data_IF_776138764664
#
_entry.id   IF_776138764664
#
_cell.length_a   1.000
_cell.length_b   1.000
_cell.length_c   1.000
_cell.angle_alpha   90.00
_cell.angle_beta   90.00
_cell.angle_gamma   90.00
#
_symmetry.space_group_name_H-M   'P 1'
#
loop_
_entity.id
_entity.type
_entity.pdbx_description
1 polymer ?
#
# COMPACT_ATOMS: atom_id res chain seq x y z
N UNK A 1 17.29 -38.61 51.10
CA UNK A 1 18.03 -39.14 49.14
C UNK A 1 17.34 -38.73 48.24
N UNK A 2 17.54 -37.05 47.91
CA UNK A 2 16.59 -36.19 46.98
C UNK A 2 18.20 -35.46 46.75
N UNK A 3 18.67 -35.80 45.43
CA UNK A 3 19.32 -35.00 44.49
C UNK A 3 18.86 -33.31 44.02
N UNK A 4 19.05 -32.43 44.47
CA UNK A 4 18.69 -31.51 43.51
C UNK A 4 19.61 -31.28 42.00
N UNK A 5 19.46 -31.67 40.82
CA UNK A 5 19.77 -31.38 39.58
C UNK A 5 19.72 -29.90 39.55
N UNK A 6 21.42 -29.90 38.72
CA UNK A 6 21.36 -28.25 38.92
C UNK A 6 21.11 -27.82 36.88
N UNK A 7 20.41 -27.55 36.57
CA UNK A 7 19.40 -26.65 35.06
C UNK A 7 20.87 -26.19 34.67
N UNK A 8 21.51 -26.19 33.84
CA UNK A 8 22.81 -25.51 33.30
C UNK A 8 21.92 -25.10 32.21
N UNK A 9 21.71 -23.55 31.96
CA UNK A 9 21.15 -23.14 31.18
C UNK A 9 22.16 -22.96 29.90
N UNK A 10 22.02 -23.29 28.66
CA UNK A 10 23.13 -23.19 27.62
C UNK A 10 22.59 -22.41 27.17
N UNK A 11 22.96 -20.65 27.15
CA UNK A 11 22.68 -19.54 26.08
C UNK A 11 23.39 -19.57 24.83
N UNK A 12 22.77 -20.19 23.90
CA UNK A 12 23.12 -20.58 22.55
C UNK A 12 23.22 -18.78 22.57
N UNK A 13 24.58 -18.21 22.33
CA UNK A 13 24.63 -17.00 21.53
C UNK A 13 24.45 -17.30 19.98
N UNK A 14 23.72 -17.16 19.17
CA UNK A 14 23.72 -17.11 18.07
C UNK A 14 24.53 -15.44 17.54
N UNK A 15 25.80 -15.36 17.45
CA UNK A 15 26.40 -14.55 16.98
C UNK A 15 26.12 -14.05 15.49
N UNK A 16 25.60 -12.84 15.17
CA UNK A 16 25.46 -12.25 13.95
C UNK A 16 26.03 -12.74 12.93
N UNK A 17 26.21 -13.40 12.40
CA UNK A 17 27.55 -12.94 10.88
C UNK A 17 27.53 -12.11 10.62
N UNK A 18 28.40 -11.28 11.22
CA UNK A 18 28.55 -10.13 10.45
C UNK A 18 29.26 -10.31 9.34
N UNK A 19 29.00 -11.15 8.32
CA UNK A 19 29.64 -11.30 7.54
C UNK A 19 29.88 -9.85 6.67
N UNK A 20 30.99 -10.06 6.69
CA UNK A 20 32.29 -9.10 6.04
C UNK A 20 31.64 -8.76 4.51
N UNK A 21 30.38 -8.09 4.35
CA UNK A 21 30.19 -7.46 2.92
C UNK A 21 30.99 -6.39 2.30
N UNK A 22 32.01 -7.50 1.54
CA UNK A 22 32.96 -6.60 0.60
C UNK A 22 31.91 -5.88 -0.36
N UNK A 23 32.28 -4.63 -0.46
CA UNK A 23 31.83 -3.02 -0.80
C UNK A 23 32.81 -2.59 -1.95
N UNK A 24 32.35 -2.43 -3.56
CA UNK A 24 33.01 -1.89 -4.12
C UNK A 24 33.09 -0.69 -3.53
N UNK A 25 34.38 0.07 -3.61
CA UNK A 25 34.60 1.78 -3.17
C UNK A 25 33.89 2.41 -4.38
N UNK A 26 32.91 2.99 -5.06
CA UNK A 26 32.76 4.31 -5.89
C UNK A 26 33.64 5.30 -5.52
N UNK A 27 34.12 5.39 -4.56
CA UNK A 27 34.96 6.89 -4.44
C UNK A 27 36.49 6.57 -4.86
N UNK A 28 36.38 5.26 -5.16
CA UNK A 28 37.72 5.03 -6.27
C UNK A 28 37.86 5.77 -7.26
N UNK A 29 36.72 5.49 -7.75
CA UNK A 29 36.51 6.11 -9.83
C UNK A 29 36.35 7.46 -9.86
N UNK A 30 37.35 7.83 -10.46
CA UNK A 30 37.94 9.20 -10.57
C UNK A 30 37.49 10.31 -11.36
N UNK A 31 36.61 9.22 -12.75
CA UNK A 31 35.87 9.80 -13.62
C UNK A 31 34.06 10.02 -12.55
N UNK A 32 33.60 9.17 -11.89
CA UNK A 32 32.36 9.44 -10.98
C UNK A 32 32.95 10.57 -10.25
N UNK A 33 33.89 10.73 -9.23
CA UNK A 33 34.17 12.12 -8.36
C UNK A 33 34.21 13.21 -9.20
N UNK A 34 34.56 13.20 -10.44
CA UNK A 34 34.98 14.19 -10.90
C UNK A 34 33.01 15.26 -11.35
N UNK A 35 32.28 14.17 -11.22
CA UNK A 35 31.06 14.32 -11.97
C UNK A 35 29.90 14.51 -10.31
N UNK A 36 30.01 13.44 -9.88
CA UNK A 36 29.24 13.49 -8.38
C UNK A 36 30.31 14.01 -7.47
N UNK A 37 29.72 14.75 -6.27
CA UNK A 37 30.12 14.44 -5.17
C UNK A 37 30.20 13.97 -3.56
N UNK A 38 31.13 13.73 -2.75
CA UNK A 38 30.91 12.66 -1.97
C UNK A 38 29.82 12.02 -1.59
N UNK A 39 28.52 13.37 -1.10
CA UNK A 39 27.72 12.90 -0.63
C UNK A 39 26.73 12.44 -1.83
N UNK A 40 26.96 12.50 -2.77
CA UNK A 40 26.03 12.23 -3.85
C UNK A 40 26.22 10.80 -4.09
N UNK A 41 27.29 10.12 -4.39
CA UNK A 41 28.25 9.12 -4.42
C UNK A 41 27.80 8.01 -3.22
N UNK A 42 27.57 8.45 -2.05
CA UNK A 42 27.35 7.73 -1.09
C UNK A 42 25.41 7.91 -1.38
N UNK A 43 24.78 8.57 -2.16
CA UNK A 43 23.32 7.85 -2.33
C UNK A 43 23.40 6.93 -3.25
N UNK A 44 24.49 7.05 -4.29
CA UNK A 44 24.67 6.19 -5.50
C UNK A 44 24.93 4.70 -4.88
N UNK A 45 25.82 4.81 -3.92
CA UNK A 45 26.36 3.52 -3.09
C UNK A 45 25.16 2.75 -2.40
N UNK A 46 23.65 3.39 -2.49
CA UNK A 46 22.78 2.63 -1.44
C UNK A 46 21.75 1.88 -3.11
N UNK A 47 21.85 2.58 -4.24
CA UNK A 47 21.53 1.96 -5.04
C UNK A 47 22.07 0.53 -5.63
N UNK A 48 23.94 0.31 -5.30
CA UNK A 48 24.44 -0.41 -5.46
C UNK A 48 24.37 -1.54 -4.27
N UNK A 49 24.34 -1.23 -2.95
CA UNK A 49 24.05 -1.86 -2.09
C UNK A 49 22.88 -2.78 -2.04
N UNK A 50 21.67 -1.96 -2.39
CA UNK A 50 20.46 -2.42 -2.99
C UNK A 50 20.36 -3.87 -3.66
N UNK A 51 21.58 -3.84 -5.05
CA UNK A 51 21.36 -4.78 -6.04
C UNK A 51 22.37 -5.50 -5.88
N UNK A 52 23.33 -5.51 -5.22
CA UNK A 52 24.39 -6.58 -4.28
C UNK A 52 23.83 -7.07 -2.92
N UNK A 53 23.05 -7.02 -2.19
CA UNK A 53 21.94 -7.88 -1.21
C UNK A 53 21.44 -8.47 -2.12
N UNK A 54 20.48 -8.13 -3.55
CA UNK A 54 19.66 -9.52 -3.99
C UNK A 54 20.49 -10.09 -4.88
N UNK A 55 21.64 -9.95 -5.44
CA UNK A 55 22.46 -10.63 -6.49
C UNK A 55 23.32 -11.37 -5.44
N UNK A 56 23.49 -11.33 -4.15
CA UNK A 56 24.12 -12.39 -3.13
C UNK A 56 23.25 -13.21 -2.78
N UNK A 57 21.81 -12.39 -2.19
CA UNK A 57 20.52 -13.70 -2.06
C UNK A 57 20.33 -14.89 -3.11
N UNK A 58 20.75 -14.27 -4.20
CA UNK A 58 20.56 -15.45 -5.34
C UNK A 58 21.32 -16.15 -5.98
N UNK A 59 22.54 -16.13 -5.33
CA UNK A 59 23.87 -16.85 -5.79
C UNK A 59 24.40 -17.77 -4.58
N UNK A 60 24.87 -18.43 -5.15
CA UNK A 60 25.44 -19.46 -3.93
C UNK A 60 27.17 -18.57 -3.69
N UNK A 61 27.26 -17.53 -4.04
CA UNK A 61 28.91 -17.42 -3.27
C UNK A 61 28.99 -15.94 -2.48
N UNK A 62 29.86 -15.94 -1.76
CA UNK A 62 29.75 -14.55 -1.23
C UNK A 62 31.31 -13.51 -1.70
N UNK A 63 31.76 -14.08 -2.52
CA UNK A 63 32.58 -13.54 -3.68
C UNK A 63 31.85 -12.51 -4.78
N UNK A 64 31.39 -11.32 -4.56
CA UNK A 64 30.73 -10.54 -5.50
C UNK A 64 30.60 -10.59 -6.52
N UNK A 65 32.19 -9.83 -7.54
CA UNK A 65 32.17 -10.59 -8.44
C UNK A 65 31.84 -11.64 -9.16
N UNK A 66 32.07 -13.15 -8.75
CA UNK A 66 31.56 -14.35 -8.86
C UNK A 66 29.92 -14.36 -8.88
N UNK A 67 29.47 -13.50 -7.93
CA UNK A 67 28.12 -13.45 -7.61
C UNK A 67 27.51 -12.79 -8.81
N UNK A 68 27.86 -11.50 -8.80
CA UNK A 68 27.07 -10.65 -10.64
C UNK A 68 27.11 -11.54 -11.65
N UNK A 69 28.29 -12.55 -11.98
CA UNK A 69 28.71 -13.37 -12.99
C UNK A 69 27.76 -14.41 -13.10
N UNK A 70 27.39 -15.03 -11.73
CA UNK A 70 26.04 -16.25 -11.21
C UNK A 70 25.00 -15.97 -11.98
N UNK A 71 24.26 -14.52 -11.45
CA UNK A 71 23.25 -13.97 -11.40
C UNK A 71 22.87 -13.79 -13.28
N UNK A 72 23.88 -12.85 -13.72
CA UNK A 72 23.86 -12.85 -15.14
C UNK A 72 24.03 -13.58 -15.93
N UNK A 73 24.38 -14.72 -15.72
CA UNK A 73 24.58 -16.26 -16.37
C UNK A 73 22.93 -16.55 -16.20
N UNK A 74 22.53 -16.40 -14.98
CA UNK A 74 21.22 -17.25 -14.61
C UNK A 74 20.07 -16.25 -15.59
N UNK A 75 20.12 -14.77 -16.03
CA UNK A 75 19.39 -14.05 -16.13
C UNK A 75 20.05 -14.55 -17.70
N UNK A 76 20.64 -14.48 -18.62
CA UNK A 76 20.90 -15.06 -19.77
C UNK A 76 20.37 -15.86 -19.92
N UNK A 77 20.27 -16.94 -19.39
CA UNK A 77 19.72 -18.30 -19.30
C UNK A 77 17.76 -17.91 -19.95
N UNK A 78 17.06 -17.25 -19.33
CA UNK A 78 15.82 -16.73 -19.40
C UNK A 78 15.50 -15.94 -19.83
N UNK A 79 16.54 -15.19 -20.56
CA UNK A 79 15.88 -13.56 -21.38
C UNK A 79 14.91 -14.23 -22.89
N UNK A 80 15.54 -15.63 -22.99
CA UNK A 80 14.93 -15.86 -24.12
C UNK A 80 13.49 -16.80 -23.91
N UNK A 81 13.02 -16.87 -22.72
CA UNK A 81 12.00 -17.42 -22.44
C UNK A 81 11.31 -17.04 -21.97
N UNK A 82 9.88 -15.60 -22.15
CA UNK A 82 9.41 -14.42 -21.77
C UNK A 82 8.47 -15.14 -20.00
N UNK A 83 8.43 -16.66 -20.12
CA UNK A 83 7.46 -17.52 -19.69
C UNK A 83 8.46 -17.86 -18.29
N UNK A 84 10.08 -17.91 -18.52
CA UNK A 84 10.61 -17.55 -17.11
C UNK A 84 11.38 -16.60 -17.22
N UNK A 85 11.61 -15.98 -17.67
CA UNK A 85 12.15 -14.68 -17.46
C UNK A 85 12.20 -13.83 -15.73
N UNK A 86 14.01 -14.08 -15.57
CA UNK A 86 14.24 -13.71 -14.35
C UNK A 86 13.97 -12.32 -13.87
N UNK A 87 12.75 -11.93 -13.18
CA UNK A 87 12.39 -10.34 -13.00
C UNK A 87 13.44 -10.09 -11.59
N UNK A 88 14.65 -9.18 -11.62
CA UNK A 88 15.37 -9.49 -9.98
C UNK A 88 14.77 -8.81 -8.90
N UNK A 89 13.66 -8.03 -8.78
CA UNK A 89 13.48 -7.38 -7.72
C UNK A 89 11.54 -7.46 -7.93
N UNK A 90 10.86 -7.71 -6.60
CA UNK A 90 9.34 -7.19 -6.11
C UNK A 90 8.98 -5.97 -7.23
N UNK A 91 8.71 -5.92 -8.47
CA UNK A 91 8.66 -4.50 -8.83
C UNK A 91 7.90 -3.15 -8.15
N UNK A 92 7.05 -3.42 -6.83
CA UNK A 92 6.70 -2.64 -5.83
C UNK A 92 7.68 -2.49 -4.99
N UNK A 93 8.76 -3.15 -4.51
CA UNK A 93 9.62 -2.62 -3.27
C UNK A 93 10.80 -2.17 -3.79
N UNK A 94 10.90 -2.73 -5.45
CA UNK A 94 11.64 -1.54 -6.32
C UNK A 94 11.30 -0.48 -6.32
N UNK A 95 10.24 0.10 -6.83
CA UNK A 95 9.77 1.46 -7.08
C UNK A 95 9.53 2.18 -5.57
N UNK A 96 9.45 1.75 -4.40
CA UNK A 96 9.17 2.41 -2.99
C UNK A 96 10.98 2.29 -2.46
N UNK A 97 12.17 1.89 -2.41
CA UNK A 97 13.22 1.63 -2.56
C UNK A 97 13.55 2.67 -3.68
N UNK A 98 13.32 2.90 -4.80
CA UNK A 98 13.89 4.15 -5.65
C UNK A 98 13.36 5.53 -5.24
N UNK A 99 12.02 5.31 -4.95
CA UNK A 99 11.50 6.56 -4.46
C UNK A 99 12.12 7.10 -3.03
N UNK A 100 12.59 6.18 -2.21
CA UNK A 100 12.86 7.15 -1.01
C UNK A 100 14.48 7.56 -1.12
N UNK A 101 15.00 7.06 -2.51
CA UNK A 101 16.28 7.72 -2.53
C UNK A 101 16.32 9.59 -2.27
N UNK A 102 17.68 10.05 -2.36
CA UNK A 102 17.52 11.84 -2.26
C UNK A 102 16.96 11.93 -3.88
N UNK A 103 15.89 12.80 -4.23
CA UNK A 103 15.87 13.11 -5.61
C UNK A 103 16.36 14.10 -6.75
N UNK A 104 17.48 14.61 -6.23
CA UNK A 104 18.35 15.08 -6.93
C UNK A 104 19.51 14.21 -7.33
N UNK A 105 19.92 12.82 -6.91
CA UNK A 105 20.86 11.68 -7.12
C UNK A 105 19.50 11.37 -8.17
N UNK A 106 18.59 10.82 -7.59
CA UNK A 106 17.64 10.06 -8.63
C UNK A 106 17.43 10.67 -9.82
N UNK A 107 17.24 11.54 -10.06
CA UNK A 107 16.77 12.54 -10.98
C UNK A 107 18.37 12.37 -12.11
N UNK A 108 19.65 11.84 -11.59
CA UNK A 108 20.57 12.04 -12.62
C UNK A 108 20.87 10.95 -13.00
N UNK A 109 19.75 9.74 -12.69
CA UNK A 109 19.94 8.41 -13.25
C UNK A 109 18.69 8.15 -14.02
N UNK A 110 17.90 8.78 -13.59
CA UNK A 110 16.43 7.95 -13.42
C UNK A 110 15.40 8.76 -14.21
N UNK A 111 14.25 8.41 -14.65
CA UNK A 111 12.72 8.83 -14.91
C UNK A 111 12.24 8.53 -14.76
N UNK A 112 11.19 8.89 -13.58
CA UNK A 112 9.60 7.57 -13.53
C UNK A 112 8.80 8.46 -13.65
N UNK A 113 8.26 7.59 -14.67
CA UNK A 113 6.87 7.83 -15.70
C UNK A 113 5.87 6.92 -14.28
N UNK A 114 4.56 7.54 -14.76
CA UNK A 114 3.07 7.10 -14.17
C UNK A 114 2.08 7.41 -15.65
N UNK A 115 2.59 7.72 -16.42
CA UNK A 115 1.20 7.67 -17.72
C UNK A 115 1.91 7.05 -18.95
N UNK A 116 1.03 6.13 -19.59
CA UNK A 116 1.30 5.48 -20.75
C UNK A 116 0.33 5.86 -21.99
N UNK A 117 0.48 6.48 -23.06
CA UNK A 117 -0.44 6.47 -23.64
C UNK A 117 -0.91 5.92 -24.38
N UNK A 118 -0.16 4.33 -24.79
CA UNK A 118 -0.83 3.35 -25.53
C UNK A 118 0.42 2.24 -25.01
N UNK A 119 -1.27 1.29 -24.79
CA UNK A 119 -0.08 -0.07 -24.47
C UNK A 119 -1.40 -1.19 -24.98
N UNK A 120 -0.97 -2.35 -25.67
CA UNK A 120 -1.61 -3.56 -26.28
C UNK A 120 -1.22 -4.75 -24.87
N UNK A 121 -2.48 -4.89 -24.20
CA UNK A 121 -2.20 -6.04 -23.31
C UNK A 121 -3.69 -7.11 -24.04
N UNK A 122 -2.85 -8.04 -24.30
CA UNK A 122 -3.48 -9.56 -24.65
C UNK A 122 -4.09 -8.68 -26.54
N UNK A 123 -4.94 -9.17 -26.70
CA UNK A 123 -6.19 -8.93 -27.92
C UNK A 123 -6.33 -7.43 -28.08
N UNK A 124 -6.20 -6.47 -26.70
CA UNK A 124 -6.91 -5.31 -26.68
C UNK A 124 -5.88 -3.94 -26.60
N UNK A 125 -5.97 -2.98 -27.52
CA UNK A 125 -5.34 -1.69 -27.22
C UNK A 125 -5.81 -0.82 -26.11
N UNK A 126 -5.24 -0.70 -25.11
CA UNK A 126 -5.38 0.71 -23.78
C UNK A 126 -4.98 1.91 -24.11
N UNK A 127 -5.81 2.90 -24.08
CA UNK A 127 -5.32 4.09 -24.16
C UNK A 127 -5.49 4.85 -22.71
N UNK A 128 -4.34 5.77 -22.80
CA UNK A 128 -4.02 7.12 -22.09
C UNK A 128 -4.40 5.81 -20.42
N UNK A 129 -3.49 5.35 -19.75
CA UNK A 129 -3.12 4.73 -18.76
C UNK A 129 -2.36 5.50 -17.84
N UNK A 130 -3.62 6.20 -17.25
CA UNK A 130 -2.88 7.17 -16.00
C UNK A 130 -2.92 5.99 -14.49
N UNK A 131 -1.59 6.20 -14.04
CA UNK A 131 -0.96 5.53 -12.81
C UNK A 131 -0.57 4.47 -13.45
N UNK A 132 0.01 4.33 -14.44
CA UNK A 132 1.23 3.34 -15.05
C UNK A 132 2.95 3.57 -14.82
N UNK A 133 2.91 3.24 -13.59
CA UNK A 133 4.11 3.60 -13.05
C UNK A 133 5.15 2.81 -14.31
N UNK A 134 6.32 3.47 -14.70
CA UNK A 134 7.11 2.96 -15.68
C UNK A 134 8.53 3.54 -15.54
N UNK A 135 9.81 3.04 -15.62
CA UNK A 135 11.52 3.65 -15.05
C UNK A 135 11.71 3.40 -16.27
N UNK A 136 12.49 4.12 -16.76
CA UNK A 136 13.13 4.79 -17.56
C UNK A 136 15.19 5.47 -17.60
N UNK A 137 15.94 5.03 -17.98
CA UNK A 137 17.05 6.05 -18.13
C UNK A 137 16.92 7.33 -17.85
N UNK A 138 17.34 8.71 -17.59
CA UNK A 138 17.48 9.87 -17.94
C UNK A 138 18.43 10.28 -18.81
N UNK A 139 18.42 10.52 -20.04
CA UNK A 139 18.97 10.43 -20.96
C UNK A 139 20.06 11.82 -20.94
N UNK A 140 19.66 13.07 -20.81
CA UNK A 140 20.46 14.04 -20.18
C UNK A 140 21.12 14.22 -19.12
N UNK A 141 20.87 13.14 -17.80
CA UNK A 141 21.14 12.99 -16.62
C UNK A 141 23.12 13.04 -16.51
N UNK A 142 23.45 13.40 -15.23
CA UNK A 142 24.96 13.09 -15.06
C UNK A 142 25.47 11.61 -15.03
N UNK A 143 24.77 11.19 -14.92
CA UNK A 143 25.36 9.41 -15.03
C UNK A 143 25.80 9.16 -16.71
N UNK A 144 24.94 9.68 -17.83
CA UNK A 144 25.05 9.42 -19.02
C UNK A 144 26.32 10.37 -19.43
N UNK A 145 26.56 11.32 -18.65
CA UNK A 145 27.66 12.32 -18.94
C UNK A 145 28.86 11.46 -18.13
N UNK A 146 28.74 10.45 -17.22
CA UNK A 146 29.64 9.78 -16.62
C UNK A 146 30.10 8.19 -17.40
N UNK A 147 28.64 8.00 -18.55
CA UNK A 147 29.20 7.05 -19.14
C UNK A 147 29.94 7.41 -20.51
N UNK A 148 29.83 8.57 -21.36
CA UNK A 148 30.12 9.20 -21.70
C UNK A 148 31.67 9.69 -21.45
N UNK A 149 32.27 9.78 -20.29
CA UNK A 149 33.37 9.97 -19.85
C UNK A 149 34.62 8.50 -19.87
N UNK A 150 33.54 7.65 -19.68
CA UNK A 150 34.18 6.28 -19.71
C UNK A 150 34.32 5.62 -21.02
N UNK A 151 33.52 6.50 -22.18
CA UNK A 151 33.65 5.86 -23.53
C UNK A 151 34.67 6.80 -24.16
N UNK A 152 35.60 7.40 -23.45
CA UNK A 152 36.73 8.41 -24.07
C UNK A 152 37.62 7.56 -24.33
N UNK A 153 37.91 6.03 -23.32
CA UNK A 153 38.83 4.82 -23.00
C UNK A 153 38.32 3.48 -23.08
N UNK A 154 37.00 3.39 -23.54
CA UNK A 154 35.94 2.12 -23.53
C UNK A 154 34.80 2.56 -24.49
N UNK A 155 35.13 1.53 -25.43
CA UNK A 155 34.14 1.44 -26.98
C UNK A 155 32.90 0.79 -26.02
N UNK A 156 32.64 0.15 -25.21
CA UNK A 156 31.46 -0.35 -24.49
C UNK A 156 30.70 0.73 -23.85
N UNK A 157 31.25 1.31 -23.01
CA UNK A 157 30.47 2.38 -22.44
C UNK A 157 30.47 3.58 -23.35
N UNK A 158 31.28 3.74 -24.39
CA UNK A 158 30.96 4.96 -25.67
C UNK A 158 29.63 4.30 -26.10
N UNK A 159 29.18 3.57 -26.70
CA UNK A 159 28.33 2.75 -27.56
C UNK A 159 27.22 2.83 -26.34
N UNK A 160 26.72 2.38 -25.06
CA UNK A 160 26.05 2.44 -23.82
C UNK A 160 25.74 3.72 -24.22
N UNK A 161 26.13 4.96 -23.93
CA UNK A 161 26.02 6.31 -23.59
C UNK A 161 25.00 6.67 -24.99
N UNK A 162 25.58 6.47 -26.05
CA UNK A 162 24.92 6.87 -27.26
C UNK A 162 23.55 6.48 -27.49
N UNK A 163 23.43 4.65 -27.21
CA UNK A 163 22.02 4.05 -27.01
C UNK A 163 21.25 4.62 -26.24
N UNK A 164 21.85 4.84 -25.03
CA UNK A 164 20.60 5.50 -24.09
C UNK A 164 20.02 7.18 -24.58
N UNK A 165 21.53 7.90 -25.03
CA UNK A 165 20.79 9.34 -25.50
C UNK A 165 19.73 8.95 -26.61
N UNK A 166 19.64 7.99 -27.46
CA UNK A 166 19.14 8.02 -29.05
C UNK A 166 17.39 7.33 -28.01
N UNK A 167 17.75 6.44 -27.29
CA UNK A 167 15.85 5.60 -27.08
C UNK A 167 16.07 6.16 -25.44
N UNK A 168 16.77 7.31 -25.03
CA UNK A 168 16.04 7.23 -23.19
C UNK A 168 15.74 5.92 -22.72
N UNK A 169 16.56 5.10 -22.91
CA UNK A 169 16.85 4.43 -22.39
C UNK A 169 17.65 2.65 -22.93
N UNK A 170 18.28 1.33 -22.37
CA UNK A 170 18.47 0.71 -22.87
C UNK A 170 17.94 -0.10 -23.94
N UNK A 171 18.69 0.07 -25.05
CA UNK A 171 18.16 -0.65 -26.30
C UNK A 171 18.02 -2.14 -26.28
N UNK A 172 17.31 -3.05 -27.20
CA UNK A 172 16.26 -4.47 -26.71
C UNK A 172 17.80 -4.90 -27.17
N UNK A 173 18.88 -4.60 -27.83
CA UNK A 173 20.20 -5.54 -28.31
C UNK A 173 21.03 -5.42 -27.36
N UNK A 174 21.02 -4.44 -26.46
CA UNK A 174 21.80 -3.99 -24.79
C UNK A 174 21.98 -4.79 -24.24
N UNK A 175 20.38 -4.75 -23.84
CA UNK A 175 19.61 -5.54 -22.79
C UNK A 175 19.62 -7.07 -23.16
N UNK A 176 19.84 -7.46 -24.22
CA UNK A 176 20.31 -8.91 -24.43
C UNK A 176 21.76 -9.27 -24.30
N UNK A 177 22.65 -8.22 -25.12
CA UNK A 177 24.32 -8.76 -25.58
C UNK A 177 24.70 -8.67 -23.71
N UNK A 178 24.55 -8.08 -22.89
CA UNK A 178 25.24 -7.48 -21.67
C UNK A 178 24.96 -8.90 -20.86
N UNK A 179 24.06 -9.40 -20.34
CA UNK A 179 24.01 -10.55 -19.99
C UNK A 179 24.73 -11.74 -20.96
N UNK A 180 24.51 -11.88 -21.82
CA UNK A 180 25.55 -12.86 -22.72
C UNK A 180 26.88 -12.94 -23.18
N UNK A 181 27.42 -11.79 -22.51
CA UNK A 181 28.83 -11.20 -22.22
C UNK A 181 29.43 -10.70 -21.22
N UNK A 182 28.80 -11.21 -19.90
CA UNK A 182 28.74 -10.56 -19.04
C UNK A 182 30.42 -10.67 -18.45
N UNK A 183 31.19 -12.08 -18.80
CA UNK A 183 32.26 -13.13 -18.80
C UNK A 183 33.60 -11.33 -18.99
N UNK A 184 33.09 -10.21 -19.73
CA UNK A 184 34.14 -9.34 -20.50
C UNK A 184 34.36 -8.15 -19.41
N UNK A 185 33.43 -8.62 -17.69
CA UNK A 185 33.28 -7.45 -17.21
C UNK A 185 34.16 -8.16 -15.72
N UNK A 186 35.29 -7.00 -15.43
CA UNK A 186 35.30 -7.60 -13.78
C UNK A 186 34.71 -6.78 -13.26
N UNK A 187 33.68 -7.15 -12.09
CA UNK A 187 33.00 -6.24 -11.83
C UNK A 187 33.71 -6.04 -10.00
N UNK A 188 34.39 -6.31 -9.97
CA UNK A 188 35.55 -5.72 -8.70
C UNK A 188 35.84 -4.14 -9.33
N UNK A 189 35.77 -4.08 -10.51
CA UNK A 189 35.73 -2.69 -11.16
C UNK A 189 34.51 -1.46 -10.84
N UNK A 190 34.79 -0.45 -10.18
CA UNK A 190 33.43 0.26 -9.79
C UNK A 190 32.85 0.93 -11.05
N UNK A 191 33.52 1.37 -12.21
CA UNK A 191 32.42 1.06 -13.44
C UNK A 191 31.72 0.22 -13.83
N UNK A 192 32.13 -0.66 -13.89
CA UNK A 192 31.45 -2.23 -14.29
C UNK A 192 30.22 -2.44 -13.34
N UNK A 193 30.85 -2.29 -11.81
CA UNK A 193 29.98 -2.61 -10.80
C UNK A 193 28.48 -1.63 -10.83
N UNK A 194 28.97 -0.61 -10.88
CA UNK A 194 28.09 0.35 -10.94
C UNK A 194 26.88 0.06 -12.29
N UNK A 195 27.19 -0.34 -13.08
CA UNK A 195 26.73 -0.38 -14.47
C UNK A 195 25.66 -1.66 -14.47
N UNK A 196 26.19 -2.41 -13.97
CA UNK A 196 25.27 -4.10 -13.71
C UNK A 196 24.42 -3.52 -12.40
N UNK A 197 24.95 -2.52 -12.05
CA UNK A 197 23.68 -2.47 -10.53
C UNK A 197 22.23 -1.91 -11.68
N UNK A 198 22.90 -0.34 -12.16
CA UNK A 198 22.10 0.16 -13.06
C UNK A 198 21.32 -0.41 -14.31
N UNK A 199 21.58 -1.32 -14.34
CA UNK A 199 21.13 -2.66 -16.03
C UNK A 199 20.10 -3.59 -15.00
N UNK A 200 20.47 -4.08 -13.84
CA UNK A 200 19.60 -4.98 -12.69
C UNK A 200 18.41 -3.55 -12.90
N UNK A 201 18.28 -2.25 -11.74
CA UNK A 201 17.70 -1.94 -11.77
C UNK A 201 16.29 -1.73 -12.60
N UNK A 202 16.99 -1.56 -13.42
CA UNK A 202 15.90 -1.32 -15.17
C UNK A 202 15.14 -1.96 -15.73
N UNK A 203 15.71 -3.23 -15.32
CA UNK A 203 14.51 -4.52 -15.52
C UNK A 203 13.25 -4.60 -15.01
N UNK A 204 12.42 -4.60 -15.49
CA UNK A 204 11.01 -4.36 -15.11
C UNK A 204 10.45 -5.55 -15.24
N UNK A 205 9.36 -5.96 -14.13
CA UNK A 205 8.80 -7.41 -14.35
C UNK A 205 7.80 -7.54 -15.82
N UNK A 206 7.21 -8.09 -16.19
CA UNK A 206 6.35 -8.81 -17.63
C UNK A 206 5.90 -7.97 -17.64
N UNK A 207 5.09 -7.09 -19.11
CA UNK A 207 4.06 -6.02 -19.30
C UNK A 207 2.76 -6.96 -18.76
N UNK A 208 2.84 -8.09 -19.24
CA UNK A 208 1.05 -9.00 -18.88
C UNK A 208 1.05 -8.71 -17.30
N UNK A 209 2.03 -9.33 -16.18
CA UNK A 209 1.89 -8.94 -14.91
C UNK A 209 1.91 -7.76 -14.40
N UNK A 210 2.54 -6.92 -15.25
CA UNK A 210 2.27 -4.98 -14.39
C UNK A 210 0.90 -4.52 -15.21
N UNK A 211 0.54 -5.39 -16.49
CA UNK A 211 -0.90 -4.53 -16.79
C UNK A 211 -1.80 -5.48 -16.04
N UNK A 212 -1.79 -6.86 -15.67
CA UNK A 212 -2.76 -7.56 -14.61
C UNK A 212 -2.73 -6.59 -13.33
N UNK A 213 -1.46 -6.19 -12.88
CA UNK A 213 -1.40 -5.43 -11.49
C UNK A 213 -2.08 -4.09 -11.65
N UNK A 214 -2.07 -3.61 -13.06
CA UNK A 214 -2.20 -1.97 -12.85
C UNK A 214 -4.13 -2.30 -12.92
N UNK A 215 -4.89 -3.05 -14.00
CA UNK A 215 -6.48 -3.68 -13.64
C UNK A 215 -6.42 -3.87 -12.51
N UNK A 216 -5.70 -4.83 -11.53
CA UNK A 216 -6.23 -5.32 -10.07
C UNK A 216 -6.05 -3.96 -9.54
N UNK A 217 -5.51 -2.91 -9.68
CA UNK A 217 -5.69 -1.86 -8.38
C UNK A 217 -6.62 -1.18 -9.01
N UNK A 218 -6.92 -1.01 -10.72
CA UNK A 218 -8.11 -0.01 -11.01
C UNK A 218 -9.05 -0.46 -10.39
N UNK A 219 -9.33 -2.04 -10.64
CA UNK A 219 -10.42 -2.86 -10.19
C UNK A 219 -11.05 -3.17 -8.61
N UNK A 220 -9.48 -2.50 -8.27
CA UNK A 220 -10.05 -2.83 -6.34
C UNK A 220 -10.56 -1.65 -5.89
N UNK A 221 -10.82 -2.17 -4.67
CA UNK A 221 -11.45 -0.62 -3.85
C UNK A 221 -10.65 -0.13 -2.83
N UNK A 222 -11.17 0.84 -3.07
CA UNK A 222 -10.30 2.38 -1.62
C UNK A 222 -10.46 1.42 -0.78
N UNK A 223 -9.59 0.66 0.35
CA UNK A 223 -9.83 0.04 1.40
C UNK A 223 -10.53 1.59 2.74
N UNK A 224 -9.87 2.63 2.60
CA UNK A 224 -10.07 3.95 3.14
C UNK A 224 -11.62 4.09 3.16
N UNK A 225 -12.38 4.40 1.97
CA UNK A 225 -13.53 4.40 1.65
C UNK A 225 -14.44 3.83 2.28
N UNK A 226 -14.22 2.30 1.90
CA UNK A 226 -14.44 0.84 1.66
C UNK A 226 -15.13 0.90 3.11
N UNK A 227 -13.78 0.46 4.26
CA UNK A 227 -14.43 0.93 5.95
C UNK A 227 -15.24 2.24 6.27
N UNK A 228 -14.72 3.15 5.42
CA UNK A 228 -15.89 4.32 5.53
C UNK A 228 -17.47 4.13 5.63
N UNK A 229 -17.62 3.43 4.32
CA UNK A 229 -18.97 2.57 4.44
C UNK A 229 -19.63 1.77 5.27
N UNK A 230 -18.68 0.81 6.03
CA UNK A 230 -18.75 -0.05 7.07
C UNK A 230 -18.96 0.66 8.38
N UNK A 231 -18.02 1.97 8.12
CA UNK A 231 -18.50 1.95 9.96
C UNK A 231 -19.98 2.33 10.20
N UNK A 232 -20.49 1.92 11.65
CA UNK A 232 -20.97 2.21 12.63
C UNK A 232 -21.54 3.66 12.39
N UNK A 233 -22.46 4.41 12.57
CA UNK A 233 -22.81 5.60 12.72
C UNK A 233 -24.23 6.02 13.35
N UNK A 234 -24.52 4.84 13.87
CA UNK A 234 -26.21 5.12 14.59
C UNK A 234 -26.16 5.96 15.54
N UNK A 235 -26.79 7.15 15.39
CA UNK A 235 -27.09 8.56 15.88
C UNK A 235 -25.85 9.94 15.57
N UNK A 236 -24.86 9.27 14.91
CA UNK A 236 -23.45 9.86 14.45
C UNK A 236 -22.73 8.73 14.53
N UNK A 237 -21.23 9.30 14.47
CA UNK A 237 -19.84 8.52 14.72
C UNK A 237 -19.69 9.25 16.19
N UNK A 238 -19.49 8.03 17.35
CA UNK A 238 -19.53 8.36 18.28
C UNK A 238 -18.05 8.67 18.60
N UNK A 239 -17.42 9.53 19.85
CA UNK A 239 -16.14 10.03 19.98
C UNK A 239 -16.19 10.28 21.57
N UNK A 240 -15.60 9.61 22.33
CA UNK A 240 -15.73 9.80 24.08
C UNK A 240 -14.41 8.71 24.42
N UNK A 241 -13.92 8.71 25.59
CA UNK A 241 -12.96 8.37 26.68
C UNK A 241 -12.78 6.93 26.08
N UNK A 242 -14.10 6.27 26.51
CA UNK A 242 -14.34 4.45 26.49
C UNK A 242 -13.79 4.44 25.05
N UNK A 243 -14.32 4.97 24.01
CA UNK A 243 -14.28 4.42 22.65
C UNK A 243 -13.22 5.17 21.70
N UNK A 244 -12.60 5.62 22.37
CA UNK A 244 -11.28 6.62 21.76
C UNK A 244 -10.67 5.19 21.52
N UNK A 245 -9.48 5.69 19.94
CA UNK A 245 -8.98 4.18 19.40
C UNK A 245 -9.98 3.64 18.82
N UNK A 246 -10.98 2.96 18.96
CA UNK A 246 -12.20 2.60 18.54
C UNK A 246 -12.31 2.92 17.31
N UNK A 247 -12.13 2.04 15.95
CA UNK A 247 -12.31 1.93 14.50
C UNK A 247 -13.87 1.89 14.23
N UNK A 248 -13.83 0.78 15.08
CA UNK A 248 -15.96 0.18 15.29
C UNK A 248 -15.89 -1.06 15.06
N UNK A 249 -17.39 -1.31 15.88
CA UNK A 249 -17.36 -2.40 16.43
C UNK A 249 -18.53 -3.25 15.60
N UNK A 250 -18.46 -4.16 15.49
CA UNK A 250 -19.10 -5.29 14.86
C UNK A 250 -20.00 -6.28 15.35
N UNK A 251 -21.14 -6.60 14.81
CA UNK A 251 -21.96 -7.16 15.86
C UNK A 251 -21.65 -8.95 15.82
N UNK A 252 -21.51 -9.81 16.71
CA UNK A 252 -21.02 -11.16 16.46
C UNK A 252 -21.67 -12.38 14.77
N UNK A 253 -22.68 -11.64 14.70
CA UNK A 253 -22.68 -11.77 13.25
C UNK A 253 -22.30 -11.31 11.85
N UNK A 254 -21.74 -10.50 12.25
CA UNK A 254 -20.39 -9.38 11.24
C UNK A 254 -19.54 -9.95 11.57
N UNK A 255 -18.83 -11.16 12.16
CA UNK A 255 -17.55 -11.32 12.59
C UNK A 255 -16.73 -11.62 11.43
N UNK A 256 -17.11 -11.66 10.64
CA UNK A 256 -15.74 -11.59 9.02
C UNK A 256 -15.66 -10.41 8.41
N UNK A 257 -16.79 -9.05 8.71
CA UNK A 257 -16.71 -8.40 7.98
C UNK A 257 -15.27 -7.56 8.63
N UNK A 258 -15.67 -7.68 10.21
CA UNK A 258 -13.95 -7.69 11.13
C UNK A 258 -12.56 -7.96 10.18
N UNK A 259 -12.77 -9.05 10.63
CA UNK A 259 -11.57 -9.89 10.02
C UNK A 259 -11.05 -9.31 8.45
N UNK A 260 -12.21 -9.45 7.64
CA UNK A 260 -11.96 -8.92 6.46
C UNK A 260 -11.36 -7.35 6.46
N UNK A 261 -12.01 -6.13 7.27
CA UNK A 261 -11.27 -5.30 7.48
C UNK A 261 -9.63 -5.31 8.05
N UNK A 262 -10.08 -6.06 9.03
CA UNK A 262 -8.43 -5.94 9.95
C UNK A 262 -7.23 -6.56 8.71
N UNK A 263 -7.94 -7.47 8.25
CA UNK A 263 -6.65 -8.02 6.70
C UNK A 263 -6.03 -6.81 5.97
N UNK A 264 -7.22 -5.95 5.57
CA UNK A 264 -6.94 -4.83 4.67
C UNK A 264 -6.18 -4.13 5.50
N UNK A 265 -5.80 -3.06 6.34
CA UNK A 265 -5.06 -2.62 7.63
C UNK A 265 -4.12 -2.99 8.12
N UNK A 266 -3.91 -4.08 8.65
CA UNK A 266 -2.81 -4.51 9.63
C UNK A 266 -1.51 -4.30 9.00
N UNK A 267 -1.44 -4.34 8.05
CA UNK A 267 0.15 -3.52 7.30
C UNK A 267 0.35 -2.38 7.22
N UNK A 268 -0.65 -1.75 7.77
CA UNK A 268 -0.50 -0.59 7.10
C UNK A 268 -0.53 0.64 8.29
N UNK A 269 -1.19 0.15 9.51
CA UNK A 269 -1.34 0.61 10.68
C UNK A 269 -0.87 -1.01 12.09
N UNK A 270 -0.04 -0.48 12.37
CA UNK A 270 0.87 -1.51 13.25
C UNK A 270 0.09 -1.41 14.83
N UNK A 271 -0.44 -0.38 15.08
CA UNK A 271 -1.44 -0.37 15.96
C UNK A 271 -2.96 -0.87 16.29
N UNK A 272 -3.06 -1.62 15.09
CA UNK A 272 -4.14 -2.22 14.97
C UNK A 272 -4.49 -3.91 15.03
N UNK A 273 -5.51 -3.74 16.18
CA UNK A 273 -5.80 -5.11 17.07
C UNK A 273 -7.18 -5.15 17.26
N UNK A 274 -7.80 -6.68 17.13
CA UNK A 274 -9.23 -7.20 17.18
C UNK A 274 -8.95 -7.32 18.76
N UNK A 275 -10.50 -6.80 19.24
CA UNK A 275 -10.87 -7.39 21.14
C UNK A 275 -12.01 -8.11 20.42
N UNK A 276 -12.60 -8.81 21.43
CA UNK A 276 -13.90 -9.47 21.40
C UNK A 276 -14.53 -8.58 22.42
N UNK A 277 -15.58 -8.18 22.85
CA UNK A 277 -16.58 -7.97 23.49
C UNK A 277 -17.03 -8.60 24.33
N UNK A 278 -18.29 -8.24 25.49
CA UNK A 278 -18.32 -9.40 26.74
C UNK A 278 -19.50 -10.14 26.05
N UNK A 279 -20.56 -9.37 24.50
CA UNK A 279 -21.45 -9.95 23.60
C UNK A 279 -20.67 -10.64 22.87
N UNK A 280 -19.64 -11.02 22.77
CA UNK A 280 -18.77 -11.82 21.71
C UNK A 280 -19.41 -11.17 20.30
N UNK A 281 -19.25 -9.67 20.28
CA UNK A 281 -19.08 -8.45 19.42
C UNK A 281 -17.39 -8.08 19.09
N UNK A 282 -17.55 -8.26 17.66
CA UNK A 282 -15.69 -7.93 17.38
C UNK A 282 -15.61 -6.00 16.91
N UNK A 283 -14.26 -5.82 18.15
CA UNK A 283 -14.06 -4.54 18.24
C UNK A 283 -12.38 -4.44 17.53
N UNK A 284 -12.52 -3.18 16.76
CA UNK A 284 -11.51 -3.16 16.08
C UNK A 284 -10.76 -1.67 16.82
N UNK A 285 -9.61 -1.74 16.96
CA UNK A 285 -9.02 -0.84 17.90
C UNK A 285 -7.40 -0.30 17.31
N UNK A 286 -7.57 0.78 16.92
CA UNK A 286 -6.33 1.22 16.36
C UNK A 286 -6.25 2.74 16.51
N UNK A 287 -5.62 3.20 17.55
CA UNK A 287 -5.03 5.05 17.35
C UNK A 287 -5.24 5.97 16.28
N UNK A 288 -3.98 5.06 15.50
CA UNK A 288 -4.22 6.29 14.23
C UNK A 288 -5.16 6.08 12.86
N UNK A 289 -5.67 4.37 12.78
CA UNK A 289 -6.53 4.46 11.44
C UNK A 289 -8.41 4.97 12.37
N UNK A 290 -8.37 4.95 13.28
CA UNK A 290 -9.40 5.89 14.16
C UNK A 290 -9.56 7.45 13.96
N UNK A 291 -8.22 7.91 14.45
CA UNK A 291 -8.27 9.60 13.92
C UNK A 291 -8.64 9.55 12.87
N UNK A 292 -7.78 8.87 11.57
CA UNK A 292 -7.79 8.82 9.95
C UNK A 292 -9.69 8.85 9.65
N UNK A 293 -9.86 7.92 10.19
CA UNK A 293 -11.40 7.79 10.25
C UNK A 293 -12.09 9.48 10.20
N UNK A 294 -11.88 9.44 12.17
CA UNK A 294 -13.01 10.40 12.09
C UNK A 294 -12.77 11.95 11.34
N UNK A 295 -11.41 12.29 10.96
CA UNK A 295 -11.42 13.04 9.62
C UNK A 295 -12.62 13.30 8.59
N UNK A 296 -13.07 12.61 8.41
CA UNK A 296 -14.55 12.17 7.60
C UNK A 296 -15.48 12.69 8.05
N UNK A 297 -15.69 13.11 9.26
CA UNK A 297 -16.78 13.48 10.29
C UNK A 297 -16.58 15.22 10.84
N UNK A 298 -17.81 16.17 10.56
CA UNK A 298 -18.11 16.81 11.50
C UNK A 298 -18.56 16.69 12.83
N UNK A 299 -17.67 16.76 13.98
CA UNK A 299 -18.30 16.33 15.43
C UNK A 299 -18.68 17.42 15.83
N UNK A 300 -19.91 17.27 16.43
CA UNK A 300 -20.53 18.53 17.45
C UNK A 300 -20.98 17.33 18.98
N UNK A 301 -21.46 18.48 20.43
CA UNK A 301 -21.47 17.75 21.44
C UNK A 301 -22.82 17.34 20.90
N UNK A 302 -23.12 16.04 21.67
CA UNK A 302 -24.69 15.44 21.60
C UNK A 302 -25.58 15.92 22.83
N UNK A 303 -24.86 16.46 23.76
CA UNK A 303 -25.86 16.83 24.58
C UNK A 303 -26.12 15.83 25.70
N UNK A 304 -24.94 14.56 25.51
CA UNK A 304 -25.44 13.46 26.42
C UNK A 304 -23.80 13.36 27.08
N UNK A 305 -24.07 12.87 28.08
CA UNK A 305 -22.74 12.43 28.69
C UNK A 305 -22.51 11.16 29.37
N UNK A 306 -21.48 10.31 29.40
CA UNK A 306 -20.93 8.87 29.29
C UNK A 306 -20.17 9.38 31.16
N UNK A 307 -21.05 8.12 31.91
CA UNK A 307 -20.89 8.77 33.51
C UNK A 307 -20.10 7.53 33.70
N UNK A 308 -18.78 7.33 34.22
CA UNK A 308 -18.13 6.35 34.61
C UNK A 308 -18.64 5.58 35.84
N UNK A 309 -19.99 5.59 36.44
CA UNK A 309 -19.59 5.10 38.00
C UNK A 309 -20.51 4.04 38.10
N UNK A 310 -19.33 3.16 38.79
CA UNK A 310 -19.83 1.77 39.33
C UNK A 310 -20.50 2.05 40.39
N UNK A 311 -22.18 2.22 40.03
CA UNK A 311 -23.19 1.80 40.63
C UNK A 311 -23.52 0.50 41.35
N UNK A 312 -22.31 -0.11 42.54
CA UNK A 312 -22.89 -0.78 42.80
C UNK A 312 -23.36 -0.25 43.91
N UNK A 313 -24.49 -0.22 44.45
CA UNK A 313 -24.97 0.52 45.79
C UNK A 313 -25.90 1.79 46.04
N UNK A 314 -26.30 2.65 45.32
CA UNK A 314 -26.96 3.73 46.60
C UNK A 314 -28.44 3.98 46.22
N UNK A 315 -28.94 3.91 47.16
CA UNK A 315 -30.63 3.95 47.19
C UNK A 315 -30.99 5.31 47.81
N UNK A 316 -30.24 6.48 47.92
CA UNK A 316 -30.44 7.98 48.16
C UNK A 316 -29.22 8.75 47.34
N UNK A 317 -30.00 9.19 46.39
CA UNK A 317 -28.93 10.89 45.88
C UNK A 317 -28.66 12.08 46.56
N UNK A 318 -27.69 12.63 46.87
CA UNK A 318 -27.30 13.58 47.74
C UNK A 318 -26.78 14.81 46.84
N UNK A 319 -26.84 16.12 46.60
CA UNK A 319 -26.17 16.64 45.76
C UNK A 319 -24.42 16.71 45.95
N UNK A 320 -24.16 16.25 46.82
CA UNK A 320 -22.33 15.78 47.15
C UNK A 320 -22.41 14.12 46.06
N UNK A 321 -22.96 13.82 45.70
CA UNK A 321 -23.19 12.64 45.27
C UNK A 321 -23.13 13.36 43.39
N UNK A 322 -23.72 13.84 42.99
CA UNK A 322 -24.04 14.46 41.64
C UNK A 322 -23.35 15.23 41.19
N UNK A 323 -22.24 16.12 41.79
CA UNK A 323 -20.94 16.66 41.85
C UNK A 323 -20.09 15.84 41.92
N UNK A 324 -19.58 14.52 42.30
CA UNK A 324 -18.79 13.79 41.94
C UNK A 324 -19.06 12.65 40.65
N UNK A 325 -20.40 12.15 40.70
CA UNK A 325 -20.64 11.83 39.13
C UNK A 325 -19.98 13.04 38.13
N UNK A 326 -20.41 13.80 37.94
CA UNK A 326 -20.30 15.44 37.13
C UNK A 326 -18.61 15.39 36.78
N UNK A 327 -17.90 14.99 37.73
CA UNK A 327 -16.12 15.23 38.12
C UNK A 327 -16.23 13.69 36.74
N UNK A 328 -16.82 12.86 37.01
CA UNK A 328 -16.25 11.60 36.01
C UNK A 328 -16.76 11.33 34.52
N UNK A 329 -17.81 12.46 33.91
CA UNK A 329 -18.37 12.67 33.30
C UNK A 329 -17.93 12.84 32.00
N UNK A 330 -17.63 12.22 30.88
CA UNK A 330 -17.16 13.01 29.31
C UNK A 330 -17.84 13.28 28.80
N UNK A 331 -17.99 13.89 28.05
CA UNK A 331 -18.66 14.30 27.40
C UNK A 331 -18.77 13.91 25.83
N UNK A 332 -20.21 13.28 25.62
CA UNK A 332 -20.13 12.35 24.07
C UNK A 332 -20.46 13.32 22.88
N UNK A 333 -19.49 13.16 22.03
CA UNK A 333 -19.08 14.31 20.59
C UNK A 333 -19.72 12.94 19.71
N UNK A 334 -21.02 13.23 19.22
CA UNK A 334 -21.66 13.16 17.51
C UNK A 334 -20.64 13.49 16.35
N UNK A 335 -20.51 12.63 15.07
CA UNK A 335 -19.98 13.06 14.12
C UNK A 335 -20.78 12.98 13.32
N UNK A 336 -21.19 14.00 11.90
CA UNK A 336 -21.47 13.57 10.89
C UNK A 336 -21.50 13.87 10.08
N UNK A 337 -21.53 12.78 8.82
CA UNK A 337 -20.33 12.59 8.05
C UNK A 337 -20.45 13.51 6.54
N UNK A 338 -19.11 14.09 6.71
CA UNK A 338 -19.40 15.29 5.73
C UNK A 338 -19.69 14.76 4.10
N UNK A 339 -20.23 16.09 3.45
CA UNK A 339 -20.51 15.90 2.07
C UNK A 339 -19.46 16.28 0.89
N UNK A 340 -19.18 15.88 -0.15
CA UNK A 340 -18.06 16.14 -0.97
C UNK A 340 -16.84 15.88 -0.80
N UNK A 341 -16.37 14.48 0.38
CA UNK A 341 -15.16 13.87 0.56
C UNK A 341 -14.96 13.08 -0.60
N UNK A 342 -15.24 13.04 -1.56
CA UNK A 342 -15.29 11.82 -2.64
C UNK A 342 -14.72 12.69 -4.28
N UNK A 343 -13.53 12.29 -4.41
CA UNK A 343 -13.00 12.89 -5.50
C UNK A 343 -12.91 11.85 -6.91
N UNK A 344 -12.99 10.42 -6.15
CA UNK A 344 -13.13 9.63 -7.58
C UNK A 344 -14.48 8.28 -7.61
N UNK A 345 -14.36 8.35 -8.84
CA UNK A 345 -15.59 7.12 -8.87
C UNK A 345 -15.03 6.18 -7.74
N UNK A 346 -13.88 6.14 -7.85
CA UNK A 346 -13.83 4.59 -7.25
C UNK A 346 -13.86 4.90 -5.33
N UNK A 347 -13.62 5.72 -5.04
CA UNK A 347 -13.88 6.22 -3.15
C UNK A 347 -15.27 5.99 -3.43
N UNK A 348 -16.27 6.58 -4.65
CA UNK A 348 -17.55 6.79 -4.69
C UNK A 348 -18.55 4.84 -4.32
N UNK A 349 -17.80 4.26 -5.33
CA UNK A 349 -18.26 3.04 -5.50
C UNK A 349 -17.53 2.09 -4.49
N UNK A 350 -16.35 2.41 -3.74
CA UNK A 350 -16.03 1.67 -2.40
C UNK A 350 -16.78 1.26 -1.09
N UNK A 351 -16.93 3.13 -1.12
CA UNK A 351 -18.07 3.40 0.05
C UNK A 351 -19.46 3.03 0.05
N UNK A 352 -20.03 2.68 -1.51
CA UNK A 352 -21.30 2.25 -1.17
C UNK A 352 -21.03 0.74 -1.11
N UNK A 353 -19.76 0.25 -2.22
CA UNK A 353 -19.74 -1.06 -1.76
C UNK A 353 -19.50 -1.48 -0.19
N UNK A 354 -19.16 -0.94 0.56
CA UNK A 354 -18.99 -0.70 1.75
C UNK A 354 -20.22 -1.05 2.74
N UNK A 355 -20.59 0.10 2.60
CA UNK A 355 -22.42 0.34 3.11
C UNK A 355 -23.42 -0.97 2.68
N UNK A 356 -23.07 -1.63 1.90
CA UNK A 356 -23.80 -2.70 1.03
C UNK A 356 -23.70 -3.80 1.76
N UNK A 357 -21.88 -4.24 1.69
CA UNK A 357 -21.73 -5.31 2.37
C UNK A 357 -22.42 -5.70 3.55
N UNK A 358 -22.31 -4.26 4.24
CA UNK A 358 -22.65 -4.35 5.92
C UNK A 358 -24.08 -4.63 5.83
N UNK A 359 -24.81 -3.10 5.61
CA UNK A 359 -26.35 -2.64 5.52
C UNK A 359 -27.09 -2.85 4.44
N UNK A 360 -27.19 -3.90 3.23
CA UNK A 360 -27.38 -3.56 2.37
C UNK A 360 -28.32 -5.22 2.28
N UNK A 361 -29.22 -5.51 1.25
CA UNK A 361 -29.89 -6.48 0.70
C UNK A 361 -30.48 -6.17 -0.28
N UNK A 362 -31.43 -7.38 -1.13
CA UNK A 362 -31.93 -7.75 -1.86
C UNK A 362 -33.73 -7.89 -1.72
N UNK A 363 -34.17 -7.16 -1.66
CA UNK A 363 -35.76 -7.32 -1.90
C UNK A 363 -36.68 -7.20 -3.27
N UNK A 364 -37.24 -7.88 -3.59
CA UNK A 364 -38.52 -7.32 -4.64
C UNK A 364 -37.62 -7.17 -6.09
N UNK A 365 -36.76 -7.33 -6.23
CA UNK A 365 -35.73 -7.07 -7.49
C UNK A 365 -35.18 -5.69 -7.31
N UNK A 366 -35.25 -5.42 -6.64
CA UNK A 366 -34.52 -3.97 -5.95
C UNK A 366 -33.26 -4.33 -4.71
N UNK A 367 -32.55 -3.67 -5.29
CA UNK A 367 -31.50 -3.30 -3.66
C UNK A 367 -31.49 -2.77 -3.27
N UNK A 368 -31.47 -2.45 -2.12
CA UNK A 368 -31.37 -1.73 -0.66
C UNK A 368 -30.23 -1.48 0.32
N UNK A 369 -29.95 -0.41 1.06
CA UNK A 369 -29.27 -0.19 2.26
C UNK A 369 -29.88 0.33 2.98
N UNK A 370 -29.79 0.02 4.01
CA UNK A 370 -30.90 0.03 5.30
C UNK A 370 -30.16 0.15 6.82
N UNK A 371 -30.10 1.24 7.18
CA UNK A 371 -29.38 1.84 8.90
C UNK A 371 -30.23 2.30 9.53
N UNK A 372 -29.97 2.62 10.40
CA UNK A 372 -30.57 2.77 11.75
C UNK A 372 -30.27 3.99 12.51
N UNK A 373 -31.24 5.05 12.51
CA UNK A 373 -30.79 6.67 13.51
C UNK A 373 -29.82 7.03 12.40
N UNK A 374 -29.33 7.28 11.29
CA UNK A 374 -27.90 7.75 10.53
C UNK A 374 -28.44 8.04 9.39
N UNK A 375 -28.83 9.66 9.68
CA UNK A 375 -29.50 10.78 8.57
C UNK A 375 -28.71 11.12 7.49
N UNK A 376 -27.06 11.12 8.27
CA UNK A 376 -26.06 12.01 7.29
C UNK A 376 -25.29 10.70 6.36
N UNK A 377 -24.97 9.31 6.74
CA UNK A 377 -25.03 8.18 5.87
C UNK A 377 -25.87 8.14 4.91
N UNK A 378 -27.07 7.65 5.14
CA UNK A 378 -28.20 7.60 3.83
C UNK A 378 -28.57 8.54 2.93
N UNK A 379 -28.49 10.11 3.43
CA UNK A 379 -28.20 11.14 2.71
C UNK A 379 -27.08 11.24 1.52
N UNK A 380 -25.94 10.85 2.37
CA UNK A 380 -24.36 10.47 1.18
C UNK A 380 -24.87 9.45 0.33
N UNK A 381 -25.41 8.45 1.08
CA UNK A 381 -25.25 7.21 0.15
C UNK A 381 -26.69 7.29 -0.97
N UNK A 382 -27.59 7.90 -0.85
CA UNK A 382 -28.95 8.18 -2.17
C UNK A 382 -27.62 9.24 -2.83
N UNK A 383 -27.37 10.27 -2.07
CA UNK A 383 -26.68 11.36 -3.50
C UNK A 383 -25.69 10.46 -4.11
N UNK A 384 -24.41 9.41 -3.67
CA UNK A 384 -23.72 8.96 -4.65
C UNK A 384 -24.55 7.91 -5.17
N UNK A 385 -25.57 7.13 -5.12
CA UNK A 385 -25.93 6.69 -6.18
C UNK A 385 -26.76 7.04 -7.19
N UNK A 386 -27.14 8.19 -6.95
CA UNK A 386 -27.82 9.25 -8.23
C UNK A 386 -26.37 9.33 -9.02
N UNK A 387 -25.24 10.02 -8.65
CA UNK A 387 -24.44 10.29 -9.30
C UNK A 387 -23.84 8.94 -9.84
N UNK A 388 -23.60 8.01 -9.62
CA UNK A 388 -23.35 6.64 -9.85
C UNK A 388 -23.94 6.30 -11.16
N UNK A 389 -24.53 7.01 -11.41
CA UNK A 389 -25.87 6.39 -12.73
C UNK A 389 -27.08 5.12 -11.95
N UNK A 390 -27.37 4.87 -10.79
CA UNK A 390 -28.23 3.79 -10.80
C UNK A 390 -29.68 4.45 -10.88
N UNK A 391 -30.75 3.55 -11.12
CA UNK A 391 -31.77 3.17 -11.78
C UNK A 391 -32.66 3.93 -10.33
N UNK A 392 -34.16 3.66 -10.66
CA UNK A 392 -34.87 3.62 -9.49
C UNK A 392 -34.36 4.30 -7.83
N UNK A 393 -33.72 4.94 -7.64
CA UNK A 393 -33.45 5.66 -6.33
C UNK A 393 -34.38 6.23 -5.62
N UNK A 394 -34.73 5.22 -4.71
CA UNK A 394 -36.05 5.93 -3.72
C UNK A 394 -35.61 5.50 -2.46
N UNK A 395 -35.90 7.12 -1.14
CA UNK A 395 -34.87 6.77 -0.11
C UNK A 395 -36.61 6.85 0.93
N UNK A 396 -36.68 5.75 1.99
CA UNK A 396 -38.06 5.80 2.30
C UNK A 396 -37.48 5.59 4.05
N UNK A 397 -38.44 6.39 5.02
CA UNK A 397 -38.25 6.16 6.51
C UNK A 397 -39.17 5.19 7.19
N UNK A 398 -38.94 4.78 7.54
CA UNK A 398 -39.70 3.96 8.80
C UNK A 398 -39.84 4.71 9.99
N UNK A 399 -40.57 4.78 10.51
CA UNK A 399 -40.91 5.08 11.83
C UNK A 399 -41.19 4.27 12.81
N UNK A 400 -40.03 3.61 13.23
CA UNK A 400 -40.18 2.71 14.58
C UNK A 400 -39.17 3.21 15.53
N UNK A 401 -38.94 2.85 16.61
CA UNK A 401 -37.98 3.00 17.67
C UNK A 401 -36.63 1.60 16.90
N UNK A 402 -35.72 1.49 17.09
CA UNK A 402 -34.78 2.90 16.55
C UNK A 402 -35.69 3.44 14.89
N UNK A 403 -35.88 4.59 14.20
CA UNK A 403 -35.59 4.94 13.40
C UNK A 403 -35.09 4.17 11.69
N UNK A 404 -35.80 3.89 11.25
CA UNK A 404 -34.73 3.09 10.33
C UNK A 404 -34.70 4.33 8.56
N UNK A 405 -33.74 4.05 8.02
CA UNK A 405 -33.99 4.61 7.33
C UNK A 405 -33.37 3.86 5.84
N UNK A 406 -34.02 3.89 4.70
CA UNK A 406 -33.79 2.67 3.69
C UNK A 406 -33.76 3.31 2.28
N UNK A 407 -32.52 3.05 1.19
CA UNK A 407 -32.32 3.77 0.20
C UNK A 407 -32.36 2.52 -0.60
N UNK A 408 -33.50 2.91 -1.87
CA UNK A 408 -33.41 1.41 -2.81
C UNK A 408 -33.19 1.73 -3.58
N UNK A 409 -32.54 0.85 -4.99
CA UNK A 409 -31.78 0.99 -5.73
C UNK A 409 -31.65 0.10 -6.90
N UNK A 410 -31.73 0.20 -8.22
CA UNK A 410 -30.96 -0.80 -9.08
C UNK A 410 -29.76 -0.52 -9.94
N UNK A 411 -28.85 -1.08 -9.10
CA UNK A 411 -27.05 -0.84 -9.32
C UNK A 411 -26.41 -0.90 -10.91
N UNK A 412 -25.91 -0.21 -11.22
CA UNK A 412 -24.84 -0.23 -12.49
C UNK A 412 -24.22 -1.54 -12.62
N UNK A 413 -23.69 -2.06 -13.86
CA UNK A 413 -23.34 -3.46 -13.85
C UNK A 413 -21.82 -3.37 -13.34
N UNK A 414 -20.68 -2.64 -13.30
CA UNK A 414 -20.17 -2.46 -12.35
C UNK A 414 -20.60 -2.41 -10.87
N UNK A 415 -21.10 -1.93 -10.42
CA UNK A 415 -21.81 -2.16 -8.86
C UNK A 415 -22.01 -3.22 -8.84
N UNK A 416 -22.49 -4.01 -9.51
CA UNK A 416 -23.26 -5.19 -8.94
C UNK A 416 -22.12 -6.57 -9.06
N UNK A 417 -20.94 -6.32 -9.81
CA UNK A 417 -19.77 -6.51 -10.06
C UNK A 417 -19.14 -6.67 -8.64
N UNK A 418 -18.98 -5.15 -8.12
CA UNK A 418 -18.38 -5.22 -7.12
C UNK A 418 -19.12 -5.74 -5.74
N UNK A 419 -20.61 -5.57 -5.32
CA UNK A 419 -21.04 -6.25 -4.68
C UNK A 419 -21.08 -7.91 -4.66
N UNK A 420 -20.92 -8.30 -5.91
CA UNK A 420 -21.12 -9.77 -5.90
C UNK A 420 -19.61 -10.50 -5.63
N UNK A 421 -18.48 -9.76 -5.50
CA UNK A 421 -17.00 -9.96 -5.50
C UNK A 421 -16.83 -9.64 -4.04
N UNK A 422 -17.54 -8.77 -3.05
CA UNK A 422 -17.39 -8.47 -1.87
C UNK A 422 -18.15 -9.20 -0.91
N UNK A 423 -19.18 -9.90 -1.46
CA UNK A 423 -20.43 -10.71 -0.79
C UNK A 423 -19.56 -11.52 0.06
N UNK A 424 -19.11 -12.23 0.01
CA UNK A 424 -18.15 -13.29 0.90
C UNK A 424 -17.76 -12.35 2.16
N UNK A 425 -17.90 -11.68 2.83
CA UNK A 425 -17.43 -10.47 3.65
C UNK A 425 -18.26 -10.39 4.71
N UNK A 426 -19.89 -10.87 4.22
CA UNK A 426 -20.71 -11.05 5.11
C UNK A 426 -21.30 -11.65 6.11
#
# INVERSE_FOLDING_TARGET
MMRNTKLILLIIITIPSFSFQWKVNLQSDKQLNGIFSKSEIREIEKMVSYVDSMVLKNTNTADMNEAYHQFLEKLNQTIQDSSKFLVPFEEEKKYQFLESLDSTVFNEFWQMGNFVKISRYKNTIYRDLDGYKHLNLHPFGRYTTYLEKLGEDDDFYKTLSEHIKISSDISPGMSIWFPANHQKFDFNLPKNHLWAAIYLLRIEEHHDKKMERYFNRKNSLDNKYFLLGTLSDYMGREKYQQVNGRVDRYHQSEGKLCFVIDSMFKNAYPDLRITTAKNHDCELYSDSLAAEMDNFYNFQTSGRMNINARLDTMTQFSDSILSGLLQTADTIYFGRLKSGIFETDRQKLSFITGAFVRYGGFKDSVHYISVANSVSKVKVLTQLLKEMNCENVEYKIQESIPFIHTVYFTPTEKMTAYFNKYRFAR
#
